data_IF_687481996210
#
_entry.id   IF_687481996210
#
_cell.length_a   1.000
_cell.length_b   1.000
_cell.length_c   1.000
_cell.angle_alpha   90.00
_cell.angle_beta   90.00
_cell.angle_gamma   90.00
#
_symmetry.space_group_name_H-M   'P 1'
#
loop_
_entity.id
_entity.type
_entity.pdbx_description
1 polymer ?
#
# COMPACT_ATOMS: atom_id res chain seq x y z
N UNK A 1 -11.52 -4.91 -21.26
CA UNK A 1 -11.58 -5.74 -19.69
C UNK A 1 -11.19 -7.17 -21.08
N UNK A 2 -10.26 -7.99 -20.51
CA UNK A 2 -9.75 -9.66 -21.13
C UNK A 2 -10.89 -10.97 -20.22
N UNK A 3 -10.92 -11.34 -20.95
CA UNK A 3 -11.32 -12.78 -20.18
C UNK A 3 -9.94 -13.92 -19.72
N UNK A 4 -9.95 -14.86 -19.28
CA UNK A 4 -8.92 -15.24 -19.07
C UNK A 4 -8.74 -16.01 -20.32
N UNK A 5 -9.24 -16.41 -21.40
CA UNK A 5 -9.39 -17.06 -22.84
C UNK A 5 -8.42 -16.24 -23.44
N UNK A 6 -9.11 -15.02 -23.57
CA UNK A 6 -8.65 -13.95 -24.50
C UNK A 6 -7.17 -13.53 -23.98
N UNK A 7 -6.99 -13.38 -22.51
CA UNK A 7 -5.64 -12.74 -22.42
C UNK A 7 -4.99 -14.31 -22.77
N UNK A 8 -4.73 -15.49 -22.49
CA UNK A 8 -4.19 -16.75 -22.75
C UNK A 8 -3.86 -16.68 -24.39
N UNK A 9 -4.84 -16.68 -25.13
CA UNK A 9 -4.80 -16.38 -26.37
C UNK A 9 -3.71 -15.11 -26.75
N UNK A 10 -3.77 -14.28 -26.58
CA UNK A 10 -3.38 -13.29 -26.41
C UNK A 10 -1.52 -13.32 -25.90
N UNK A 11 -1.51 -13.80 -24.64
CA UNK A 11 -0.07 -13.69 -24.60
C UNK A 11 0.67 -15.18 -25.02
N UNK A 12 0.25 -16.28 -25.71
CA UNK A 12 0.52 -17.38 -26.31
C UNK A 12 0.92 -16.75 -27.92
N UNK A 13 0.26 -16.01 -28.39
CA UNK A 13 0.42 -15.15 -29.68
C UNK A 13 1.71 -14.40 -29.70
N UNK A 14 1.95 -13.40 -28.70
CA UNK A 14 3.05 -12.59 -28.34
C UNK A 14 3.99 -13.79 -28.27
N UNK A 15 4.28 -14.77 -27.46
CA UNK A 15 5.25 -15.64 -27.07
C UNK A 15 5.95 -16.42 -28.98
N UNK A 16 4.62 -17.12 -29.22
CA UNK A 16 4.79 -16.98 -30.86
C UNK A 16 5.26 -16.29 -31.52
N UNK A 17 5.90 -15.34 -31.59
CA UNK A 17 6.61 -14.11 -32.19
C UNK A 17 8.06 -13.77 -31.83
N UNK A 18 8.16 -14.50 -30.73
CA UNK A 18 9.31 -14.22 -30.27
C UNK A 18 10.63 -15.52 -30.55
N UNK A 19 12.04 -14.97 -30.82
CA UNK A 19 13.00 -16.31 -31.42
C UNK A 19 13.49 -16.55 -30.20
N UNK A 20 13.75 -15.73 -29.34
CA UNK A 20 14.64 -15.81 -27.89
C UNK A 20 14.27 -16.93 -27.15
N UNK A 21 15.43 -17.64 -26.51
CA UNK A 21 15.54 -18.50 -25.96
C UNK A 21 14.19 -19.06 -24.62
N UNK A 22 14.78 -17.83 -23.93
CA UNK A 22 13.60 -17.10 -23.11
C UNK A 22 12.64 -15.94 -23.28
N UNK A 23 11.16 -15.89 -22.81
CA UNK A 23 10.25 -15.01 -23.18
C UNK A 23 9.34 -14.92 -22.56
N UNK A 24 8.94 -13.54 -21.62
CA UNK A 24 7.71 -13.66 -20.70
C UNK A 24 6.73 -12.63 -20.77
N UNK A 25 5.56 -12.45 -20.72
CA UNK A 25 4.67 -11.99 -21.13
C UNK A 25 4.01 -11.45 -19.79
N UNK A 26 3.35 -10.17 -19.89
CA UNK A 26 2.62 -9.62 -18.42
C UNK A 26 1.46 -8.89 -19.80
N UNK A 27 0.23 -9.64 -19.26
CA UNK A 27 -0.69 -8.56 -20.61
C UNK A 27 -1.60 -8.00 -19.28
N UNK A 28 -1.70 -6.75 -19.10
CA UNK A 28 -2.60 -6.16 -18.02
C UNK A 28 -3.89 -5.49 -19.21
N UNK A 29 -5.12 -5.49 -18.40
CA UNK A 29 -6.36 -4.33 -18.86
C UNK A 29 -6.86 -4.35 -17.55
N UNK A 30 -6.96 -2.33 -17.69
CA UNK A 30 -7.48 -2.44 -16.53
C UNK A 30 -8.60 -1.17 -16.67
N UNK A 31 -9.61 -0.59 -16.08
CA UNK A 31 -10.98 -0.36 -16.27
C UNK A 31 -10.80 0.95 -14.80
N UNK A 32 -10.37 1.66 -14.94
CA UNK A 32 -10.60 2.83 -14.27
C UNK A 32 -11.70 3.82 -13.77
N UNK A 33 -13.00 3.92 -13.15
CA UNK A 33 -13.92 4.92 -13.02
C UNK A 33 -13.55 5.77 -12.16
N UNK A 34 -13.68 7.15 -11.98
CA UNK A 34 -13.77 8.11 -10.78
C UNK A 34 -14.33 9.29 -11.27
N UNK A 35 -14.82 9.81 -9.90
CA UNK A 35 -15.75 11.16 -9.59
C UNK A 35 -14.52 12.20 -8.49
N UNK A 36 -13.60 13.26 -9.37
CA UNK A 36 -13.59 14.10 -8.54
C UNK A 36 -14.28 15.01 -8.20
N UNK A 37 -14.45 15.93 -7.09
CA UNK A 37 -15.21 17.09 -6.75
C UNK A 37 -14.07 17.91 -5.95
N UNK A 38 -14.14 19.21 -5.87
CA UNK A 38 -13.77 19.91 -5.13
C UNK A 38 -14.53 21.67 -5.37
N UNK A 39 -14.54 22.51 -4.30
CA UNK A 39 -15.38 23.74 -3.86
C UNK A 39 -16.71 22.85 -4.28
N UNK A 40 -16.82 22.02 -3.44
CA UNK A 40 -18.75 21.63 -3.40
C UNK A 40 -19.07 21.35 -4.72
N UNK A 41 -18.64 21.43 -5.25
CA UNK A 41 -18.91 20.53 -6.87
C UNK A 41 -18.41 19.72 -7.70
N UNK A 42 -18.72 18.55 -8.43
CA UNK A 42 -17.93 17.40 -9.40
C UNK A 42 -17.06 18.65 -10.32
N UNK A 43 -15.70 18.13 -10.24
CA UNK A 43 -14.81 19.23 -11.30
C UNK A 43 -14.86 18.08 -12.60
N UNK A 44 -14.60 16.77 -12.20
CA UNK A 44 -14.50 15.69 -13.42
C UNK A 44 -14.99 14.32 -12.84
N UNK A 45 -15.47 13.36 -13.76
CA UNK A 45 -15.76 12.15 -14.07
C UNK A 45 -15.83 11.70 -15.17
N UNK A 46 -15.05 10.04 -15.05
CA UNK A 46 -14.30 9.62 -16.75
C UNK A 46 -14.15 8.48 -16.39
N UNK A 47 -14.23 7.75 -17.54
CA UNK A 47 -14.37 6.10 -17.33
C UNK A 47 -12.97 6.00 -18.19
N UNK A 48 -11.81 5.22 -17.59
CA UNK A 48 -10.76 5.22 -18.25
C UNK A 48 -10.00 3.71 -18.53
N UNK A 49 -9.65 3.18 -19.53
CA UNK A 49 -9.35 2.06 -19.91
C UNK A 49 -8.01 1.63 -20.55
N UNK A 50 -7.40 1.51 -19.94
CA UNK A 50 -5.49 0.54 -20.33
C UNK A 50 -5.46 -0.46 -20.26
N UNK A 51 -4.51 -0.79 -21.29
CA UNK A 51 -4.05 -1.90 -21.83
C UNK A 51 -2.49 -1.88 -22.17
N UNK A 52 -1.87 -2.59 -22.36
CA UNK A 52 -0.44 -2.88 -21.63
C UNK A 52 -0.45 -4.35 -22.12
N UNK A 53 0.78 -4.44 -22.81
CA UNK A 53 1.70 -5.93 -22.76
C UNK A 53 3.03 -5.26 -22.60
N UNK A 54 3.71 -6.16 -21.26
CA UNK A 54 5.01 -5.99 -21.25
C UNK A 54 5.94 -7.17 -21.61
N UNK A 55 6.78 -7.24 -22.13
CA UNK A 55 6.93 -8.16 -23.08
C UNK A 55 8.72 -8.67 -22.39
N UNK A 56 9.32 -9.17 -22.20
CA UNK A 56 11.22 -9.62 -21.71
C UNK A 56 11.78 -10.64 -22.68
N UNK A 57 12.23 -10.05 -23.50
CA UNK A 57 12.90 -11.43 -24.26
C UNK A 57 14.81 -11.81 -23.43
N UNK A 58 14.86 -12.82 -23.05
CA UNK A 58 16.17 -13.12 -22.83
C UNK A 58 16.74 -13.83 -23.84
N UNK A 59 18.58 -13.81 -23.36
CA UNK A 59 19.03 -14.58 -24.10
C UNK A 59 20.49 -14.69 -23.65
N UNK A 60 21.45 -15.48 -22.95
CA UNK A 60 22.58 -15.71 -22.56
C UNK A 60 22.46 -14.47 -21.44
N UNK A 61 21.57 -14.50 -20.41
CA UNK A 61 21.44 -13.97 -19.22
C UNK A 61 21.73 -12.57 -20.01
N UNK A 62 21.03 -12.23 -20.92
CA UNK A 62 20.91 -10.63 -21.26
C UNK A 62 19.49 -10.29 -21.33
N UNK A 63 18.70 -9.32 -20.80
CA UNK A 63 17.13 -9.01 -20.58
C UNK A 63 16.83 -7.68 -21.37
N UNK A 64 16.29 -7.71 -22.73
CA UNK A 64 15.63 -6.99 -23.18
C UNK A 64 13.91 -6.91 -23.36
N UNK A 65 13.66 -5.31 -22.47
CA UNK A 65 12.16 -5.43 -22.10
C UNK A 65 11.93 -4.25 -23.24
N UNK A 66 10.10 -4.47 -23.52
CA UNK A 66 9.05 -3.40 -24.10
C UNK A 66 8.26 -3.44 -23.83
N UNK A 67 7.41 -2.37 -23.79
CA UNK A 67 5.70 -2.39 -23.52
C UNK A 67 5.38 -1.95 -24.54
N UNK A 68 4.23 -2.63 -25.14
CA UNK A 68 2.75 -1.94 -25.66
C UNK A 68 1.42 -2.19 -25.43
N UNK A 69 0.97 -1.09 -26.05
CA UNK A 69 -0.25 -0.46 -25.49
C UNK A 69 -1.85 -0.60 -27.17
N UNK A 70 -0.54 -1.65 -28.49
CA UNK A 70 -1.37 -1.36 -29.22
C UNK A 70 -1.63 -3.60 -29.27
N UNK A 71 -2.41 -3.81 -29.52
CA UNK A 71 -3.41 -5.22 -29.57
C UNK A 71 -3.20 -6.04 -30.83
N UNK A 72 -2.46 -5.07 -31.97
CA UNK A 72 -2.70 -5.39 -33.35
C UNK A 72 -1.47 -6.42 -33.53
N UNK A 73 -0.78 -7.41 -34.60
CA UNK A 73 -0.31 -8.22 -35.06
C UNK A 73 0.89 -7.34 -35.40
N UNK A 74 1.05 -6.04 -35.91
CA UNK A 74 2.03 -5.85 -36.41
C UNK A 74 2.89 -4.84 -35.02
N UNK A 75 1.72 -4.43 -34.21
CA UNK A 75 2.98 -3.74 -33.29
C UNK A 75 3.20 -4.50 -32.46
N UNK A 76 2.57 -5.54 -31.86
CA UNK A 76 2.96 -6.83 -31.33
C UNK A 76 4.66 -7.31 -31.40
N UNK A 77 4.40 -7.72 -32.92
CA UNK A 77 5.62 -8.20 -33.70
C UNK A 77 6.76 -7.19 -33.40
N UNK A 78 6.44 -5.89 -33.61
CA UNK A 78 7.66 -4.24 -33.54
C UNK A 78 7.98 -4.96 -32.28
N UNK A 79 7.35 -4.92 -31.20
CA UNK A 79 7.23 -5.10 -30.20
C UNK A 79 8.20 -6.00 -29.50
N UNK A 80 8.37 -7.44 -30.01
CA UNK A 80 8.77 -8.52 -29.40
C UNK A 80 10.32 -8.23 -30.10
N UNK A 81 10.55 -8.10 -31.54
CA UNK A 81 11.60 -7.82 -32.11
C UNK A 81 12.53 -6.84 -31.45
N UNK A 82 11.74 -6.03 -31.08
CA UNK A 82 12.42 -4.69 -30.04
C UNK A 82 13.08 -5.06 -28.51
N UNK A 83 12.26 -5.97 -28.36
CA UNK A 83 12.65 -6.47 -27.18
C UNK A 83 14.19 -7.28 -27.42
N UNK A 84 14.07 -8.14 -28.59
CA UNK A 84 15.04 -9.16 -28.85
C UNK A 84 16.50 -8.59 -28.99
N UNK A 85 16.41 -7.53 -29.70
CA UNK A 85 17.34 -6.67 -29.83
C UNK A 85 17.74 -5.48 -28.60
N UNK A 86 16.97 -5.28 -27.81
CA UNK A 86 17.41 -4.89 -26.95
C UNK A 86 18.25 -6.14 -25.87
N UNK A 87 17.79 -6.77 -25.50
CA UNK A 87 18.56 -8.38 -25.58
C UNK A 87 19.59 -8.89 -25.68
N UNK A 88 20.03 -8.25 -26.96
CA UNK A 88 21.49 -8.59 -27.82
C UNK A 88 22.18 -7.47 -27.28
N UNK A 89 22.09 -6.53 -26.55
CA UNK A 89 23.60 -5.34 -26.45
C UNK A 89 23.34 -5.06 -25.19
N UNK A 90 22.00 -5.64 -24.02
CA UNK A 90 22.22 -5.35 -23.05
C UNK A 90 23.38 -6.09 -22.36
N UNK A 91 23.58 -5.67 -21.31
CA UNK A 91 24.67 -6.34 -20.68
C UNK A 91 24.50 -7.55 -20.05
N UNK A 92 25.17 -8.54 -19.63
CA UNK A 92 24.61 -10.14 -18.96
C UNK A 92 24.16 -9.63 -17.71
N UNK A 93 23.50 -10.33 -17.16
CA UNK A 93 23.04 -10.16 -15.70
C UNK A 93 23.42 -11.40 -15.04
N UNK A 94 24.17 -11.17 -14.46
CA UNK A 94 25.01 -12.62 -13.33
C UNK A 94 24.17 -13.02 -12.35
N UNK A 95 22.88 -12.08 -12.13
CA UNK A 95 21.82 -12.63 -11.47
C UNK A 95 20.89 -13.41 -12.11
N UNK A 96 20.80 -13.37 -13.10
CA UNK A 96 19.86 -14.04 -14.14
C UNK A 96 19.09 -15.58 -13.61
N UNK A 97 18.17 -15.86 -13.15
CA UNK A 97 17.37 -16.96 -13.51
C UNK A 97 16.49 -17.30 -14.25
N UNK A 98 16.71 -18.55 -15.02
CA UNK A 98 15.61 -18.79 -15.82
C UNK A 98 14.18 -18.81 -15.53
N UNK A 99 13.35 -18.35 -16.42
CA UNK A 99 11.61 -18.39 -16.16
C UNK A 99 11.01 -19.88 -15.31
N UNK A 100 10.22 -18.90 -14.66
CA UNK A 100 9.78 -20.48 -14.16
C UNK A 100 8.53 -21.54 -15.07
N UNK A 101 8.91 -22.70 -14.67
CA UNK A 101 7.62 -23.61 -15.75
C UNK A 101 6.08 -23.38 -15.02
N UNK A 102 5.73 -24.52 -15.51
CA UNK A 102 4.03 -24.35 -14.80
C UNK A 102 4.01 -24.25 -13.54
N UNK A 103 2.88 -23.71 -13.02
CA UNK A 103 2.91 -23.19 -11.45
C UNK A 103 1.54 -23.41 -11.38
N UNK A 104 0.60 -24.11 -10.27
CA UNK A 104 -0.02 -24.13 -9.19
C UNK A 104 -0.27 -22.68 -8.20
N UNK A 105 -1.51 -21.69 -9.58
CA UNK A 105 -1.58 -20.48 -8.35
C UNK A 105 -2.59 -20.93 -7.21
N UNK A 106 -3.01 -20.37 -6.53
CA UNK A 106 -3.99 -20.37 -5.74
C UNK A 106 -5.38 -19.53 -6.63
N UNK A 107 -6.43 -19.93 -5.95
CA UNK A 107 -7.32 -18.84 -6.42
C UNK A 107 -7.95 -17.90 -5.10
N UNK A 108 -8.37 -16.92 -5.83
CA UNK A 108 -8.25 -15.95 -4.76
C UNK A 108 -9.12 -14.85 -5.28
N UNK A 109 -10.56 -14.87 -4.26
CA UNK A 109 -11.30 -14.42 -4.46
C UNK A 109 -11.38 -12.81 -4.59
N UNK A 110 -10.42 -12.21 -5.54
CA UNK A 110 -10.21 -10.53 -5.46
C UNK A 110 -11.09 -9.41 -6.01
N UNK A 111 -12.36 -10.19 -6.31
CA UNK A 111 -13.33 -9.33 -7.54
C UNK A 111 -14.67 -9.60 -6.91
N UNK A 112 -15.16 -8.20 -6.83
CA UNK A 112 -16.70 -8.24 -6.58
C UNK A 112 -17.39 -7.71 -7.56
N UNK A 113 -17.99 -8.13 -8.59
CA UNK A 113 -18.87 -7.74 -9.61
C UNK A 113 -19.80 -6.62 -9.16
N UNK A 114 -20.32 -5.79 -8.52
CA UNK A 114 -20.81 -4.83 -8.17
C UNK A 114 -19.58 -4.04 -8.41
N UNK A 115 -18.53 -3.82 -7.05
CA UNK A 115 -17.85 -3.04 -7.34
C UNK A 115 -16.87 -3.02 -9.02
N UNK A 116 -16.88 -4.25 -9.46
CA UNK A 116 -16.48 -4.14 -10.49
C UNK A 116 -16.70 -3.22 -11.90
N UNK A 117 -18.25 -3.19 -11.43
CA UNK A 117 -19.09 -2.61 -12.27
C UNK A 117 -19.44 -1.09 -12.18
N UNK A 118 -19.27 -1.06 -11.26
CA UNK A 118 -20.13 0.26 -10.48
C UNK A 118 -19.15 1.70 -11.93
N UNK A 119 -20.36 2.87 -12.01
CA UNK A 119 -19.55 3.81 -12.57
C UNK A 119 -20.05 5.03 -11.83
N UNK A 120 -20.45 6.32 -12.05
CA UNK A 120 -20.41 7.36 -11.59
C UNK A 120 -21.54 7.45 -10.55
N UNK A 121 -23.11 6.84 -11.23
CA UNK A 121 -24.06 6.63 -10.88
C UNK A 121 -24.21 6.01 -9.21
N UNK A 122 -23.56 5.15 -9.40
CA UNK A 122 -22.97 4.23 -7.81
C UNK A 122 -21.98 5.08 -6.75
N UNK A 123 -20.95 6.03 -7.11
CA UNK A 123 -19.95 7.02 -6.55
C UNK A 123 -21.40 8.15 -6.32
N UNK A 124 -22.25 8.82 -6.89
CA UNK A 124 -23.08 9.84 -6.48
C UNK A 124 -23.51 10.06 -5.31
N UNK A 125 -24.10 9.25 -4.49
CA UNK A 125 -25.07 9.38 -3.33
C UNK A 125 -24.04 9.41 -2.10
N UNK A 126 -23.00 9.40 -2.37
CA UNK A 126 -21.67 9.02 -1.12
C UNK A 126 -20.98 10.58 -1.63
N UNK A 127 -20.80 10.75 -2.78
CA UNK A 127 -20.46 12.00 -2.66
C UNK A 127 -21.49 13.33 -2.32
N UNK A 128 -22.72 13.17 -2.92
CA UNK A 128 -23.49 14.16 -2.71
C UNK A 128 -23.77 14.16 -0.89
N UNK A 129 -23.75 13.53 -0.19
CA UNK A 129 -23.63 13.92 1.12
C UNK A 129 -22.94 14.19 1.69
N UNK A 130 -21.28 13.84 1.09
CA UNK A 130 -20.05 14.91 1.51
C UNK A 130 -20.40 16.46 1.14
N UNK A 131 -20.69 16.76 -0.05
CA UNK A 131 -21.28 17.77 -0.68
C UNK A 131 -22.21 19.10 0.32
N UNK A 132 -23.31 18.15 1.05
CA UNK A 132 -24.29 18.45 1.32
C UNK A 132 -23.77 18.62 2.39
N UNK A 133 -22.90 17.98 3.16
CA UNK A 133 -22.37 18.42 4.79
C UNK A 133 -21.49 19.53 4.77
N UNK A 134 -21.02 19.75 4.15
CA UNK A 134 -19.77 20.67 3.66
C UNK A 134 -20.96 22.28 3.77
N UNK A 135 -21.72 21.94 2.66
CA UNK A 135 -22.55 23.41 2.34
C UNK A 135 -22.69 23.56 3.61
N UNK A 136 -24.04 22.53 4.19
CA UNK A 136 -25.03 22.87 5.39
C UNK A 136 -23.80 23.15 6.69
N UNK A 137 -22.42 22.98 6.74
CA UNK A 137 -21.49 23.46 7.94
C UNK A 137 -20.42 24.78 7.40
N UNK A 138 -20.81 25.18 6.05
CA UNK A 138 -20.05 26.51 5.93
C UNK A 138 -18.89 26.02 5.34
N UNK A 139 -18.54 24.88 4.85
CA UNK A 139 -17.40 24.21 4.86
C UNK A 139 -17.10 23.97 2.93
N UNK A 140 -15.71 23.89 2.73
CA UNK A 140 -15.47 23.31 0.99
C UNK A 140 -14.91 22.22 1.38
N UNK A 141 -15.79 21.25 0.63
CA UNK A 141 -15.61 19.66 0.24
C UNK A 141 -15.15 19.73 -0.70
N UNK A 142 -13.47 18.33 -0.96
CA UNK A 142 -12.47 18.36 -1.72
C UNK A 142 -12.79 17.29 -1.87
N UNK A 143 -12.53 16.15 -2.61
CA UNK A 143 -12.26 14.48 -2.75
C UNK A 143 -12.08 14.13 -4.32
N UNK A 144 -11.82 12.86 -3.77
CA UNK A 144 -11.87 11.41 -5.59
C UNK A 144 -12.63 10.27 -4.62
N UNK A 145 -13.70 9.92 -5.46
CA UNK A 145 -14.12 8.62 -5.36
C UNK A 145 -13.75 8.02 -6.95
N UNK A 146 -12.87 6.98 -6.83
CA UNK A 146 -12.65 5.74 -7.58
C UNK A 146 -12.95 4.20 -7.53
N UNK A 147 -13.25 3.63 -8.59
CA UNK A 147 -12.83 1.93 -8.41
C UNK A 147 -12.34 1.80 -9.98
N UNK A 148 -10.94 0.97 -9.43
CA UNK A 148 -10.34 -0.26 -10.50
C UNK A 148 -10.70 -1.26 -10.68
N UNK A 149 -10.84 -1.37 -11.95
CA UNK A 149 -10.69 -3.39 -12.23
C UNK A 149 -9.55 -3.60 -12.90
N UNK A 150 -9.11 -4.43 -12.78
CA UNK A 150 -7.63 -4.86 -13.19
C UNK A 150 -7.52 -6.61 -13.34
N UNK A 151 -7.02 -6.62 -15.04
CA UNK A 151 -7.01 -7.98 -15.04
C UNK A 151 -5.78 -7.89 -15.17
N UNK A 152 -4.80 -9.30 -15.07
CA UNK A 152 -3.19 -9.05 -15.43
C UNK A 152 -3.34 -10.88 -15.58
N UNK A 153 -2.61 -10.99 -16.78
CA UNK A 153 -2.16 -12.51 -17.19
C UNK A 153 -0.63 -12.32 -17.43
N UNK A 154 -0.21 -13.37 -16.85
CA UNK A 154 1.71 -13.58 -17.25
C UNK A 154 1.58 -15.02 -17.97
N UNK A 155 2.70 -15.04 -18.36
CA UNK A 155 2.56 -16.23 -19.22
C UNK A 155 4.49 -15.74 -19.83
N UNK A 156 4.82 -17.67 -19.99
CA UNK A 156 6.13 -17.42 -20.32
C UNK A 156 6.63 -18.84 -21.44
N UNK A 157 7.76 -18.87 -22.27
CA UNK A 157 7.84 -19.87 -23.19
C UNK A 157 8.14 -21.98 -22.47
N UNK A 158 8.19 -21.43 -21.10
CA UNK A 158 8.47 -22.74 -20.34
C UNK A 158 7.09 -23.42 -19.39
N UNK A 159 5.81 -22.76 -20.35
CA UNK A 159 4.78 -22.93 -20.12
C UNK A 159 4.12 -22.76 -18.83
N UNK A 160 4.59 -21.28 -18.11
CA UNK A 160 3.79 -20.79 -17.15
C UNK A 160 3.25 -19.84 -17.44
N UNK A 161 1.63 -20.30 -16.92
CA UNK A 161 0.48 -19.39 -17.66
C UNK A 161 -0.50 -19.08 -15.88
N UNK A 162 -0.58 -17.40 -15.56
CA UNK A 162 -1.65 -17.52 -14.64
C UNK A 162 -2.39 -15.91 -15.07
N UNK A 163 -3.51 -15.69 -14.46
CA UNK A 163 -4.47 -15.18 -14.66
C UNK A 163 -5.30 -14.54 -13.60
N UNK A 164 -5.53 -13.22 -12.86
CA UNK A 164 -6.09 -12.86 -12.10
C UNK A 164 -6.90 -11.82 -12.81
N UNK A 165 -8.20 -11.44 -11.50
CA UNK A 165 -8.96 -10.31 -12.00
C UNK A 165 -9.23 -9.58 -10.31
N UNK A 166 -8.76 -8.42 -10.28
CA UNK A 166 -9.08 -7.42 -8.73
C UNK A 166 -10.03 -6.57 -9.32
N UNK A 167 -10.84 -6.55 -7.95
CA UNK A 167 -11.75 -5.20 -8.08
C UNK A 167 -11.50 -4.41 -6.87
N UNK A 168 -11.10 -2.74 -6.96
CA UNK A 168 -10.89 -2.25 -5.36
C UNK A 168 -11.54 -0.85 -5.92
N UNK A 169 -12.19 -0.03 -4.73
CA UNK A 169 -13.08 0.90 -4.55
C UNK A 169 -12.04 1.95 -3.83
N UNK A 170 -12.37 3.18 -3.02
CA UNK A 170 -12.21 4.11 -2.68
C UNK A 170 -12.72 5.27 -2.47
N UNK A 171 -12.68 5.95 -1.48
CA UNK A 171 -13.71 7.64 -1.41
C UNK A 171 -12.68 7.80 -0.48
N UNK A 172 -11.86 9.48 -0.65
CA UNK A 172 -11.56 10.27 0.13
C UNK A 172 -12.10 11.53 0.20
N UNK A 173 -12.17 12.30 1.25
CA UNK A 173 -12.32 13.45 1.18
C UNK A 173 -11.63 14.31 2.40
N UNK A 174 -11.58 15.83 2.00
CA UNK A 174 -11.25 16.65 2.81
C UNK A 174 -12.11 17.67 3.16
N UNK A 175 -12.80 18.19 4.36
CA UNK A 175 -13.01 19.50 4.16
C UNK A 175 -12.55 20.27 5.10
N UNK A 176 -12.72 21.86 4.65
CA UNK A 176 -11.95 23.15 4.99
C UNK A 176 -12.86 23.69 4.96
N UNK A 177 -12.39 24.63 6.36
CA UNK A 177 -13.60 26.34 6.90
C UNK A 177 -13.05 27.00 5.95
N UNK A 178 -14.25 27.85 5.02
CA UNK A 178 -14.17 28.70 4.18
C UNK A 178 -13.02 29.85 3.99
N UNK A 179 -12.65 29.98 5.51
CA UNK A 179 -11.14 30.43 5.70
C UNK A 179 -9.86 29.96 5.47
N UNK A 180 -9.86 28.50 4.99
CA UNK A 180 -8.51 27.69 4.95
C UNK A 180 -7.65 27.60 6.43
N UNK A 181 -8.44 28.38 7.33
CA UNK A 181 -7.86 27.58 8.90
C UNK A 181 -7.59 26.53 9.62
N UNK A 182 -9.10 25.80 9.15
CA UNK A 182 -8.29 24.54 9.51
C UNK A 182 -9.02 23.26 8.60
N UNK A 183 -8.62 21.90 8.87
CA UNK A 183 -9.14 20.85 8.01
C UNK A 183 -9.29 19.91 8.56
N UNK A 184 -10.07 19.10 7.71
CA UNK A 184 -10.32 17.68 8.06
C UNK A 184 -10.03 16.53 7.10
N UNK A 185 -9.52 15.29 7.24
CA UNK A 185 -9.02 14.38 6.46
C UNK A 185 -10.18 13.00 7.24
N UNK A 186 -11.10 12.31 5.82
CA UNK A 186 -10.90 11.04 6.21
C UNK A 186 -10.86 10.22 4.61
N UNK A 187 -10.95 9.01 4.82
CA UNK A 187 -10.88 8.14 3.84
C UNK A 187 -11.21 6.67 3.97
N UNK A 188 -12.01 5.52 3.09
CA UNK A 188 -12.33 4.49 3.27
C UNK A 188 -12.04 4.05 1.68
N UNK A 189 -10.95 2.89 2.20
CA UNK A 189 -11.29 2.11 0.61
C UNK A 189 -12.07 1.18 0.96
N UNK A 190 -12.28 -0.09 -0.12
CA UNK A 190 -13.24 -1.40 0.11
C UNK A 190 -12.98 -2.09 -1.25
N UNK A 191 -12.75 -4.00 -1.33
CA UNK A 191 -13.21 -4.42 -2.18
C UNK A 191 -14.59 -4.87 -2.52
N UNK A 192 -15.45 -3.85 -1.25
CA UNK A 192 -17.00 -3.71 -1.86
C UNK A 192 -17.49 -2.52 -1.96
N UNK A 193 -17.72 -1.91 -3.19
CA UNK A 193 -18.25 -0.40 -3.19
C UNK A 193 -19.36 -0.28 -2.22
N UNK A 194 -20.17 -0.83 -1.92
CA UNK A 194 -21.12 -0.62 -1.39
C UNK A 194 -21.15 -0.71 0.43
N UNK A 195 -19.97 -0.72 0.30
CA UNK A 195 -19.48 -0.44 2.16
C UNK A 195 -18.89 0.72 2.04
N UNK A 196 -18.71 1.58 1.19
CA UNK A 196 -18.13 2.84 1.43
C UNK A 196 -19.38 3.70 1.44
N UNK A 197 -18.82 4.85 2.88
CA UNK A 197 -20.38 5.04 3.27
C UNK A 197 -19.66 6.99 3.57
N UNK A 198 -20.49 7.58 2.40
CA UNK A 198 -19.95 8.98 2.40
C UNK A 198 -20.71 10.01 3.25
N UNK A 199 -21.58 9.60 3.66
CA UNK A 199 -22.04 10.63 5.24
C UNK A 199 -21.48 9.97 6.31
N UNK A 200 -20.78 9.05 6.35
CA UNK A 200 -19.81 8.82 7.19
C UNK A 200 -18.33 9.70 7.19
N UNK A 201 -18.09 9.21 6.15
CA UNK A 201 -17.09 10.10 5.85
C UNK A 201 -16.60 11.83 6.21
N UNK A 202 -17.85 11.98 5.56
CA UNK A 202 -18.27 13.34 5.97
C UNK A 202 -18.51 13.90 7.32
N UNK A 203 -19.29 12.95 8.00
CA UNK A 203 -19.33 13.52 9.48
C UNK A 203 -17.68 13.15 10.08
N UNK A 204 -16.99 12.23 10.04
CA UNK A 204 -15.66 12.40 10.19
C UNK A 204 -14.87 13.63 9.91
N UNK A 205 -14.69 13.79 8.84
CA UNK A 205 -13.78 14.92 8.30
C UNK A 205 -14.16 16.22 8.56
N UNK A 206 -15.82 16.87 8.57
CA UNK A 206 -16.41 17.65 9.67
C UNK A 206 -15.76 17.82 10.85
N UNK A 207 -15.96 16.70 11.66
CA UNK A 207 -15.89 16.92 13.29
C UNK A 207 -14.37 17.36 13.23
N UNK A 208 -13.61 17.10 12.57
CA UNK A 208 -11.94 16.84 12.87
C UNK A 208 -11.39 18.24 12.43
N UNK A 209 -12.28 18.52 11.16
CA UNK A 209 -12.13 19.89 10.68
C UNK A 209 -12.83 21.30 11.86
N UNK A 210 -13.63 20.58 12.32
CA UNK A 210 -14.25 21.63 13.54
C UNK A 210 -13.30 21.55 14.77
N UNK A 211 -13.12 20.30 15.33
CA UNK A 211 -12.24 20.50 16.68
C UNK A 211 -11.35 21.13 16.35
N UNK A 212 -10.28 20.89 15.32
CA UNK A 212 -9.11 21.19 14.96
C UNK A 212 -8.98 22.81 14.50
N UNK A 213 -10.17 23.73 14.50
CA UNK A 213 -9.81 25.45 15.09
C UNK A 213 -8.58 26.16 16.08
N UNK A 214 -8.18 27.03 15.34
CA UNK A 214 -7.28 27.72 16.57
C UNK A 214 -6.31 26.78 17.43
N UNK A 215 -5.88 25.85 16.52
CA UNK A 215 -4.62 24.94 17.21
C UNK A 215 -3.66 25.53 18.31
N UNK A 216 -3.76 25.43 19.49
CA UNK A 216 -2.17 25.64 20.46
C UNK A 216 -0.84 25.55 19.95
N UNK A 217 0.13 26.20 19.92
CA UNK A 217 1.20 25.31 20.29
C UNK A 217 1.42 24.91 21.09
N UNK A 218 2.42 23.68 20.70
CA UNK A 218 3.27 22.90 22.18
C UNK A 218 4.84 23.06 21.25
N UNK A 219 5.56 22.38 22.50
CA UNK A 219 7.07 22.66 22.34
C UNK A 219 7.34 21.29 21.59
N UNK A 220 8.27 20.99 20.88
CA UNK A 220 8.60 19.75 20.40
C UNK A 220 9.14 18.82 21.13
N UNK A 221 9.00 17.67 20.87
CA UNK A 221 9.67 16.28 22.04
C UNK A 221 9.16 15.66 21.68
N UNK A 222 8.86 14.15 22.50
CA UNK A 222 8.76 12.89 23.00
C UNK A 222 7.70 12.97 23.41
N UNK A 223 6.20 12.38 22.82
CA UNK A 223 4.88 12.08 23.07
C UNK A 223 4.48 10.61 23.25
N UNK A 224 3.83 10.44 24.34
CA UNK A 224 2.68 9.09 23.88
C UNK A 224 1.92 9.86 22.76
N UNK A 225 1.25 8.89 21.83
CA UNK A 225 1.11 8.81 20.81
C UNK A 225 -0.20 7.81 20.74
N UNK A 226 -1.34 8.76 20.15
CA UNK A 226 -1.93 7.74 20.07
C UNK A 226 -2.27 7.59 18.12
N UNK A 227 -2.30 6.50 17.27
CA UNK A 227 -2.40 7.01 16.06
C UNK A 227 -3.54 6.15 15.44
N UNK A 228 -4.45 6.79 14.65
CA UNK A 228 -5.29 6.30 13.73
C UNK A 228 -5.16 4.64 12.56
N UNK A 229 -5.74 4.63 12.23
CA UNK A 229 -5.47 3.28 11.77
C UNK A 229 -4.39 3.80 10.33
N UNK A 230 -4.75 4.60 9.66
CA UNK A 230 -3.81 5.42 8.73
C UNK A 230 -2.64 6.16 9.03
N UNK A 231 -2.94 6.64 10.22
CA UNK A 231 -1.20 7.09 10.50
C UNK A 231 -0.10 5.69 10.70
N UNK A 232 -0.74 4.97 11.42
CA UNK A 232 0.04 3.72 12.04
C UNK A 232 0.19 2.64 10.56
N UNK A 233 -0.32 2.59 9.71
CA UNK A 233 -0.52 2.06 8.16
C UNK A 233 0.71 2.73 7.15
N UNK A 234 0.39 4.12 7.31
CA UNK A 234 1.72 4.50 6.72
C UNK A 234 2.81 4.38 7.30
N UNK A 235 3.26 4.57 8.76
CA UNK A 235 4.65 3.88 9.31
C UNK A 235 5.09 2.72 9.04
N UNK A 236 4.01 1.74 9.15
CA UNK A 236 4.20 0.34 9.31
C UNK A 236 4.85 -0.08 7.93
N UNK A 237 3.84 0.23 6.74
CA UNK A 237 4.20 0.12 5.35
C UNK A 237 5.52 0.14 4.97
N UNK A 238 6.57 1.63 5.28
CA UNK A 238 7.32 1.83 5.22
C UNK A 238 8.73 0.75 5.96
N UNK A 239 8.24 0.22 6.69
CA UNK A 239 9.00 -1.26 7.35
C UNK A 239 9.00 -2.41 6.26
N UNK A 240 8.79 -2.12 5.44
CA UNK A 240 8.30 -3.07 4.71
C UNK A 240 8.96 -3.05 3.49
N UNK A 241 9.62 -1.46 3.14
CA UNK A 241 10.39 -0.96 1.91
C UNK A 241 9.59 -0.97 0.58
N UNK A 242 8.19 -1.34 0.79
CA UNK A 242 7.32 -1.03 -0.29
C UNK A 242 7.02 -2.29 -0.85
N UNK A 243 6.39 -2.32 -1.90
CA UNK A 243 5.65 -3.61 -2.45
C UNK A 243 6.20 -5.12 -2.89
N UNK A 244 7.41 -4.58 -2.60
CA UNK A 244 8.89 -5.88 -2.62
C UNK A 244 9.32 -6.49 -1.56
N UNK A 245 9.00 -5.54 -0.30
CA UNK A 245 8.93 -6.51 0.71
C UNK A 245 10.70 -6.26 1.20
N UNK A 246 11.34 -5.25 0.62
CA UNK A 246 12.95 -5.07 0.28
C UNK A 246 13.64 -4.87 1.82
N UNK A 247 12.76 -4.11 2.61
CA UNK A 247 12.94 -4.11 3.97
C UNK A 247 13.33 -5.36 5.12
N UNK A 248 12.77 -6.33 4.64
CA UNK A 248 12.99 -8.23 4.92
C UNK A 248 13.92 -8.74 4.15
N UNK A 249 14.18 -7.86 3.25
CA UNK A 249 15.32 -9.05 2.12
C UNK A 249 16.60 -9.69 2.96
N UNK A 250 16.49 -10.98 3.34
CA UNK A 250 17.81 -11.78 3.73
C UNK A 250 19.44 -11.40 3.43
N UNK A 251 19.42 -10.94 2.07
CA UNK A 251 20.64 -11.02 1.47
C UNK A 251 20.89 -9.36 2.28
N UNK A 252 20.00 -8.44 2.34
CA UNK A 252 20.55 -7.05 2.76
C UNK A 252 20.40 -6.78 4.05
N UNK A 253 19.73 -7.95 4.93
CA UNK A 253 20.33 -8.11 6.19
C UNK A 253 21.81 -9.02 6.52
N UNK A 254 22.12 -10.15 5.77
CA UNK A 254 23.14 -11.08 5.49
C UNK A 254 24.82 -9.75 5.68
N UNK A 255 24.38 -9.17 4.28
CA UNK A 255 24.95 -7.85 3.94
C UNK A 255 26.07 -6.81 5.22
N UNK A 256 24.98 -7.06 5.97
CA UNK A 256 24.91 -5.74 7.16
C UNK A 256 23.96 -4.58 7.22
N UNK A 257 23.31 -4.62 6.16
CA UNK A 257 22.99 -3.23 5.49
C UNK A 257 21.46 -2.84 5.36
N UNK A 258 20.82 -3.76 6.79
CA UNK A 258 19.65 -3.84 7.16
C UNK A 258 19.66 -3.59 8.31
N UNK A 259 18.57 -2.90 9.34
CA UNK A 259 17.98 -3.25 10.24
C UNK A 259 17.31 -4.57 11.34
N UNK A 260 17.79 -5.89 10.53
CA UNK A 260 17.37 -6.90 10.29
C UNK A 260 19.31 -7.32 10.45
N UNK A 261 19.64 -6.72 10.48
CA UNK A 261 21.25 -7.16 10.27
C UNK A 261 22.12 -6.97 11.94
N UNK A 262 22.76 -7.80 12.63
CA UNK A 262 23.33 -8.40 13.46
C UNK A 262 24.88 -7.38 13.84
N UNK A 263 24.95 -6.47 14.65
CA UNK A 263 26.62 -6.45 14.44
C UNK A 263 27.29 -7.24 14.58
N UNK A 264 28.39 -7.61 14.23
CA UNK A 264 29.53 -8.63 13.53
C UNK A 264 28.87 -9.48 13.10
N UNK A 265 28.04 -9.64 12.17
CA UNK A 265 27.58 -11.06 10.98
C UNK A 265 26.27 -11.48 11.78
N UNK A 266 25.39 -11.81 10.46
CA UNK A 266 24.52 -12.28 10.58
C UNK A 266 23.37 -11.93 10.72
N UNK A 267 21.73 -12.53 10.82
CA UNK A 267 20.21 -11.73 11.10
C UNK A 267 19.78 -11.80 12.33
N UNK A 268 19.23 -10.99 12.31
CA UNK A 268 18.03 -11.01 13.42
C UNK A 268 16.66 -11.93 13.30
N UNK A 269 17.08 -13.09 12.06
CA UNK A 269 16.39 -14.51 12.35
C UNK A 269 15.95 -14.45 13.73
N UNK A 270 14.52 -15.32 14.25
CA UNK A 270 14.37 -15.30 15.44
C UNK A 270 14.47 -14.76 16.51
N UNK A 271 14.72 -13.57 16.57
CA UNK A 271 14.80 -12.15 17.40
C UNK A 271 14.03 -11.58 18.06
N UNK A 272 13.37 -11.57 19.17
CA UNK A 272 12.29 -10.49 19.95
C UNK A 272 12.41 -9.23 19.62
N UNK A 273 12.31 -8.51 18.81
CA UNK A 273 12.36 -7.40 18.39
C UNK A 273 11.10 -6.18 19.25
N UNK A 274 9.78 -6.78 19.69
CA UNK A 274 8.75 -6.22 19.52
C UNK A 274 8.04 -6.70 20.76
N UNK A 275 7.11 -6.04 21.31
CA UNK A 275 6.12 -6.81 22.46
C UNK A 275 4.91 -8.04 21.25
N UNK A 276 4.75 -9.06 23.02
CA UNK A 276 4.42 -10.29 22.10
C UNK A 276 2.53 -9.85 21.17
N UNK A 277 2.05 -8.81 21.06
CA UNK A 277 0.86 -8.15 20.58
C UNK A 277 1.13 -8.08 18.87
N UNK A 278 2.33 -7.41 18.85
CA UNK A 278 3.11 -7.26 17.59
C UNK A 278 3.05 -8.45 16.65
N UNK A 279 2.13 -8.45 15.95
CA UNK A 279 2.41 -9.59 14.57
C UNK A 279 2.27 -8.53 13.06
N UNK A 280 2.71 -8.96 12.01
CA UNK A 280 2.82 -8.52 10.44
C UNK A 280 2.81 -9.66 10.12
N UNK A 281 2.08 -10.03 8.73
CA UNK A 281 1.87 -11.15 7.86
C UNK A 281 1.73 -10.18 6.57
N UNK A 282 2.56 -10.97 5.14
CA UNK A 282 1.31 -11.14 4.28
C UNK A 282 0.51 -11.94 3.84
N UNK A 283 -0.86 -11.65 3.55
CA UNK A 283 -1.86 -12.57 3.95
C UNK A 283 -2.85 -12.49 1.89
N UNK A 284 -2.43 -12.99 1.16
CA UNK A 284 -3.13 -12.55 0.12
C UNK A 284 -4.57 -13.56 -0.04
N UNK A 285 -4.99 -13.98 1.04
CA UNK A 285 -6.31 -14.44 1.50
C UNK A 285 -7.29 -13.84 2.03
N UNK A 286 -6.74 -12.53 2.63
CA UNK A 286 -7.39 -12.00 3.95
C UNK A 286 -8.32 -11.01 2.51
N UNK A 287 -10.25 -11.50 3.30
CA UNK A 287 -11.13 -10.51 2.17
C UNK A 287 -11.07 -9.31 1.79
N UNK A 288 -10.42 -8.07 2.97
CA UNK A 288 -10.14 -6.61 2.84
C UNK A 288 -9.33 -6.55 2.10
N UNK A 289 -8.60 -7.06 1.27
CA UNK A 289 -7.37 -6.68 0.09
C UNK A 289 -7.79 -7.64 -0.55
N UNK A 290 -7.23 -6.78 -2.07
CA UNK A 290 -6.93 -7.06 -3.52
C UNK A 290 -5.65 -7.71 -3.88
N UNK A 291 -5.37 -9.07 -3.71
CA UNK A 291 -4.64 -9.78 -4.32
C UNK A 291 -4.31 -10.11 -5.46
N UNK A 292 -3.39 -10.31 -6.09
CA UNK A 292 -2.71 -11.49 -7.80
C UNK A 292 -2.16 -12.74 -6.71
N UNK A 293 -2.58 -14.08 -7.14
CA UNK A 293 -2.15 -15.27 -7.04
C UNK A 293 -0.76 -16.04 -7.02
N UNK A 294 -0.08 -14.71 -7.51
CA UNK A 294 1.37 -15.07 -7.44
C UNK A 294 2.13 -13.56 -6.85
N UNK A 295 3.76 -14.06 -6.67
CA UNK A 295 4.76 -12.80 -6.42
C UNK A 295 5.41 -12.23 -7.44
N UNK A 296 5.92 -10.95 -7.18
CA UNK A 296 6.93 -10.37 -8.21
C UNK A 296 7.63 -11.61 -9.04
N UNK A 297 7.97 -12.55 -8.29
CA UNK A 297 8.54 -13.35 -9.01
C UNK A 297 7.73 -14.78 -9.66
N UNK A 298 6.48 -14.30 -10.00
CA UNK A 298 5.98 -15.30 -10.28
C UNK A 298 5.58 -16.56 -9.04
N UNK A 299 5.76 -16.66 -8.26
CA UNK A 299 6.24 -17.74 -6.96
C UNK A 299 4.79 -17.95 -6.72
N UNK A 300 3.77 -18.84 -6.66
CA UNK A 300 2.26 -19.29 -5.73
C UNK A 300 2.67 -18.20 -4.49
N UNK A 301 1.60 -17.29 -4.24
CA UNK A 301 1.57 -16.44 -3.21
C UNK A 301 1.15 -17.30 -2.05
N UNK A 302 1.48 -16.91 -0.94
CA UNK A 302 1.02 -17.84 0.34
C UNK A 302 1.22 -16.65 1.95
N UNK A 303 0.18 -17.21 2.26
CA UNK A 303 0.47 -16.28 3.56
C UNK A 303 1.66 -16.46 4.18
N UNK A 304 2.36 -15.25 4.54
CA UNK A 304 3.73 -15.40 5.42
C UNK A 304 3.99 -14.51 6.28
N UNK A 305 4.12 -14.76 7.49
CA UNK A 305 4.34 -13.76 9.07
C UNK A 305 5.87 -13.24 8.93
N UNK A 306 5.93 -12.21 9.05
CA UNK A 306 7.30 -11.29 8.92
C UNK A 306 7.70 -10.87 10.47
N UNK A 307 6.93 -11.10 11.27
CA UNK A 307 6.79 -10.52 12.75
C UNK A 307 5.74 -11.46 13.23
N UNK A 308 6.25 -12.17 13.56
CA UNK A 308 5.19 -13.54 14.46
C UNK A 308 5.56 -12.77 16.16
N UNK A 309 4.55 -12.25 17.06
CA UNK A 309 4.41 -12.06 18.30
C UNK A 309 5.77 -11.52 18.77
N UNK A 310 5.53 -10.34 18.06
CA UNK A 310 7.40 -9.72 17.97
C UNK A 310 8.86 -10.40 18.07
N UNK A 311 8.76 -11.85 17.26
CA UNK A 311 9.82 -12.36 16.81
C UNK A 311 10.20 -11.97 15.28
N UNK A 312 11.31 -12.05 14.48
CA UNK A 312 11.22 -11.79 13.16
C UNK A 312 10.77 -13.09 13.07
N UNK A 313 9.89 -14.09 12.58
CA UNK A 313 10.10 -14.72 11.91
C UNK A 313 10.41 -14.95 10.32
N UNK A 314 10.67 -14.74 9.53
CA UNK A 314 11.14 -14.90 7.90
C UNK A 314 11.57 -13.73 7.50
N UNK A 315 12.48 -13.49 6.43
CA UNK A 315 13.09 -12.50 5.98
C UNK A 315 12.83 -13.08 4.19
N UNK A 316 12.89 -11.99 3.34
CA UNK A 316 12.68 -12.42 1.60
C UNK A 316 13.85 -12.62 1.50
N UNK A 317 13.41 -13.79 0.30
CA UNK A 317 14.84 -14.50 0.29
C UNK A 317 14.28 -14.66 -1.82
N UNK A 318 14.72 -13.67 -2.42
CA UNK A 318 14.74 -13.88 -4.08
C UNK A 318 15.50 -15.25 -4.33
N UNK A 319 15.02 -15.61 -5.89
CA UNK A 319 15.50 -16.38 -6.53
C UNK A 319 16.73 -16.84 -6.79
N UNK A 320 17.61 -15.90 -6.45
CA UNK A 320 18.91 -15.62 -7.11
C UNK A 320 19.72 -16.15 -5.96
N UNK A 321 19.27 -15.28 -4.70
CA UNK A 321 20.00 -15.83 -3.45
C UNK A 321 19.19 -17.00 -2.62
N UNK A 322 17.91 -17.46 -3.01
CA UNK A 322 17.83 -19.10 -2.70
C UNK A 322 18.98 -20.15 -3.18
N UNK A 323 19.12 -20.16 -4.51
CA UNK A 323 19.79 -20.62 -5.21
C UNK A 323 21.51 -20.32 -4.86
N UNK A 324 21.80 -19.63 -4.81
CA UNK A 324 23.31 -18.90 -4.27
C UNK A 324 23.22 -19.63 -2.86
N UNK A 325 22.41 -19.54 -2.18
CA UNK A 325 22.32 -20.20 -0.25
C UNK A 325 22.29 -20.93 -0.34
N UNK A 326 21.88 -22.06 -1.05
CA UNK A 326 20.71 -23.34 -1.12
C UNK A 326 19.70 -23.40 -0.14
N UNK A 327 18.41 -22.37 -0.10
CA UNK A 327 17.85 -22.25 0.42
C UNK A 327 16.86 -21.86 -0.17
N UNK A 328 15.47 -21.70 0.00
CA UNK A 328 13.85 -22.01 -0.64
C UNK A 328 13.55 -20.39 -0.99
N UNK A 329 13.59 -20.04 -2.00
CA UNK A 329 12.78 -18.82 -2.14
C UNK A 329 11.46 -18.74 -1.47
N UNK A 330 11.95 -17.31 -0.83
CA UNK A 330 10.22 -17.26 0.29
C UNK A 330 8.91 -16.11 -0.72
N UNK A 331 8.24 -16.65 -1.04
CA UNK A 331 7.39 -16.01 -1.92
C UNK A 331 6.40 -14.72 -1.12
N UNK A 332 7.63 -14.00 -1.01
CA UNK A 332 7.34 -12.48 -0.54
C UNK A 332 6.56 -11.15 -1.74
N UNK A 333 5.45 -10.38 -0.80
CA UNK A 333 4.73 -9.92 -1.81
C UNK A 333 3.62 -9.91 -1.30
N UNK A 334 2.73 -9.00 -1.67
CA UNK A 334 1.27 -8.64 -2.08
C UNK A 334 0.56 -7.98 -0.25
N UNK A 335 -0.78 -8.79 0.03
CA UNK A 335 -1.23 -7.95 0.71
C UNK A 335 -1.20 -7.93 2.53
N UNK A 336 0.02 -6.69 2.69
CA UNK A 336 0.39 -6.70 4.53
C UNK A 336 -1.56 -6.56 5.16
N UNK A 337 -0.60 -6.97 6.29
CA UNK A 337 -1.86 -7.11 7.49
C UNK A 337 -1.00 -7.10 8.99
N UNK A 338 -1.20 -6.04 9.46
CA UNK A 338 -1.00 -5.86 10.99
C UNK A 338 -2.23 -6.20 11.48
N UNK A 339 -1.84 -7.03 12.50
CA UNK A 339 -2.99 -7.43 13.40
C UNK A 339 -2.98 -6.95 14.42
N UNK A 340 -4.77 -6.63 15.17
CA UNK A 340 -5.26 -5.63 15.52
C UNK A 340 -5.79 -6.37 16.88
N UNK A 341 -6.18 -5.28 17.87
CA UNK A 341 -6.77 -5.77 19.29
C UNK A 341 -8.20 -5.26 19.21
N UNK A 342 -8.66 -5.27 20.19
CA UNK A 342 -10.04 -5.06 20.23
C UNK A 342 -10.93 -4.17 20.31
N UNK A 343 -9.94 -2.99 21.10
CA UNK A 343 -10.10 -1.49 21.79
C UNK A 343 -10.43 -0.71 20.54
N UNK A 344 -11.48 0.46 20.67
CA UNK A 344 -11.91 1.54 20.22
C UNK A 344 -10.87 2.42 20.18
N UNK A 345 -10.64 3.47 19.01
CA UNK A 345 -9.50 5.06 19.39
C UNK A 345 -9.93 5.43 20.57
N UNK A 346 -11.45 5.81 21.01
CA UNK A 346 -11.85 6.08 22.28
C UNK A 346 -11.45 5.61 23.22
N UNK A 347 -11.02 4.19 23.21
CA UNK A 347 -11.02 3.32 24.56
C UNK A 347 -9.35 3.34 24.12
N UNK A 348 -8.51 3.89 23.74
CA UNK A 348 -7.30 3.82 23.53
C UNK A 348 -6.91 5.21 24.01
N UNK A 349 -7.75 6.44 23.57
CA UNK A 349 -8.05 8.04 24.22
C UNK A 349 -7.95 7.44 25.50
N UNK A 350 -8.31 6.83 25.70
CA UNK A 350 -8.82 7.34 27.40
C UNK A 350 -7.46 6.21 28.29
N UNK A 351 -6.51 5.35 27.62
CA UNK A 351 -5.49 5.35 28.48
C UNK A 351 -4.31 5.69 28.71
N UNK A 352 -4.27 7.27 27.94
CA UNK A 352 -3.68 7.81 27.56
C UNK A 352 -3.70 8.76 28.74
N UNK A 353 -2.77 9.66 30.21
CA UNK A 353 -2.69 10.76 30.35
C UNK A 353 -2.25 11.69 30.22
N UNK A 354 -1.77 11.90 29.18
CA UNK A 354 -1.08 12.78 28.61
C UNK A 354 -0.15 12.23 27.20
N UNK A 355 -0.33 12.92 25.80
CA UNK A 355 0.02 12.68 24.49
C UNK A 355 -0.80 13.07 23.39
N UNK A 356 -0.55 12.75 22.34
CA UNK A 356 -1.24 13.27 20.79
C UNK A 356 -2.01 12.25 20.34
N UNK A 357 -3.36 12.67 19.84
CA UNK A 357 -3.88 11.85 18.98
C UNK A 357 -3.03 12.24 17.26
N UNK A 358 -2.64 11.04 16.45
CA UNK A 358 -2.48 11.54 15.28
C UNK A 358 -3.21 10.61 14.03
N UNK A 359 -3.96 11.83 13.30
CA UNK A 359 -5.13 11.23 12.57
C UNK A 359 -4.27 10.74 11.41
N UNK A 360 -3.63 11.98 10.90
CA UNK A 360 -3.16 11.58 9.26
C UNK A 360 -1.50 11.68 9.40
N UNK A 361 -0.62 11.58 8.23
CA UNK A 361 1.02 11.79 7.85
C UNK A 361 0.67 12.59 6.60
N UNK A 362 1.69 13.40 6.23
CA UNK A 362 2.02 13.90 4.79
C UNK A 362 3.66 13.65 5.13
N UNK A 363 3.69 13.64 3.27
CA UNK A 363 5.35 14.22 3.02
C UNK A 363 6.50 13.17 3.71
N UNK A 364 6.29 12.07 3.63
CA UNK A 364 6.85 11.29 4.33
C UNK A 364 8.17 10.74 3.56
N UNK A 365 9.56 11.28 4.09
CA UNK A 365 10.76 10.87 3.52
C UNK A 365 12.08 10.24 4.34
N UNK A 366 12.46 9.44 3.54
CA UNK A 366 13.39 8.24 4.20
C UNK A 366 14.53 9.12 4.76
N UNK A 367 15.26 8.91 5.62
CA UNK A 367 16.56 9.45 6.29
C UNK A 367 17.53 8.82 6.76
N UNK A 368 17.31 8.05 7.39
CA UNK A 368 18.14 6.48 7.42
C UNK A 368 18.04 5.01 7.14
N UNK A 369 18.36 3.93 5.81
CA UNK A 369 17.81 2.90 5.81
C UNK A 369 18.42 1.98 6.77
N UNK A 370 19.31 2.06 7.68
CA UNK A 370 19.51 0.66 8.52
C UNK A 370 18.97 1.16 10.19
N UNK A 371 18.14 2.20 10.41
CA UNK A 371 17.70 2.47 11.60
C UNK A 371 16.39 2.86 11.49
N UNK A 372 15.97 2.87 9.98
CA UNK A 372 14.42 2.90 9.62
C UNK A 372 14.16 4.30 9.92
N UNK A 373 14.56 5.13 9.92
CA UNK A 373 14.43 6.50 10.39
C UNK A 373 13.66 7.52 9.19
N UNK A 374 12.58 8.13 9.34
CA UNK A 374 12.21 8.86 8.70
C UNK A 374 11.85 10.02 8.98
N UNK A 375 11.22 11.05 8.40
CA UNK A 375 10.82 12.25 8.59
C UNK A 375 9.58 13.07 7.69
N UNK A 376 8.56 13.51 8.40
CA UNK A 376 7.03 13.93 7.63
C UNK A 376 6.55 14.85 8.60
N UNK A 377 5.32 15.29 8.03
CA UNK A 377 4.62 16.14 8.95
C UNK A 377 3.39 15.37 9.20
N UNK A 378 2.69 15.66 10.33
CA UNK A 378 1.13 15.01 10.86
C UNK A 378 0.14 16.39 10.10
N UNK A 379 -0.64 16.21 9.71
CA UNK A 379 -1.92 17.07 8.71
C UNK A 379 -2.82 16.66 9.20
N UNK A 380 -4.16 17.34 8.58
CA UNK A 380 -5.49 17.06 8.84
C UNK A 380 -6.00 16.95 10.53
N UNK A 381 -5.49 17.13 11.12
CA UNK A 381 -5.64 16.95 13.21
C UNK A 381 -4.37 16.35 13.72
N UNK A 382 -3.97 17.03 14.62
CA UNK A 382 -3.05 16.89 15.71
C UNK A 382 -4.09 17.38 16.98
N UNK A 383 -4.32 16.07 17.89
CA UNK A 383 -5.30 16.83 19.30
C UNK A 383 -4.27 16.31 20.21
N UNK A 384 -4.43 17.17 21.35
CA UNK A 384 -4.01 17.13 22.80
C UNK A 384 -4.51 16.26 23.50
N UNK A 385 -4.19 14.97 24.02
CA UNK A 385 -4.67 14.12 24.95
C UNK A 385 -4.45 14.48 26.09
N UNK A 386 -5.30 14.40 27.19
CA UNK A 386 -4.89 15.03 28.75
C UNK A 386 -6.49 14.45 29.46
N UNK A 387 -5.64 13.06 30.94
CA UNK A 387 -6.62 12.84 31.32
C UNK A 387 -7.35 11.69 30.27
N UNK A 388 -7.24 11.15 29.40
CA UNK A 388 -8.19 10.31 28.81
C UNK A 388 -8.56 10.71 27.75
N UNK A 389 -9.32 12.28 27.45
CA UNK A 389 -9.62 13.01 26.77
C UNK A 389 -9.17 13.58 25.63
N UNK A 390 -9.76 14.27 24.45
CA UNK A 390 -9.06 14.93 23.71
C UNK A 390 -9.49 16.64 24.37
N UNK A 391 -8.75 17.28 24.88
CA UNK A 391 -8.61 18.71 25.01
C UNK A 391 -8.77 19.80 24.13
N UNK A 392 -7.47 19.56 23.46
CA UNK A 392 -6.96 20.73 22.19
C UNK A 392 -6.29 20.37 21.01
N UNK A 393 -7.08 21.34 19.95
CA UNK A 393 -6.23 21.20 18.72
C UNK A 393 -4.67 21.44 18.38
N UNK A 394 -3.54 20.83 18.28
CA UNK A 394 -2.33 21.05 18.41
C UNK A 394 -1.74 21.86 16.80
N UNK A 395 -1.09 22.68 16.48
CA UNK A 395 -0.49 23.23 15.52
C UNK A 395 0.03 21.54 15.25
N UNK A 396 0.12 21.23 13.68
CA UNK A 396 0.86 20.37 13.03
C UNK A 396 2.56 19.99 13.20
N UNK A 397 3.21 19.15 13.45
CA UNK A 397 4.39 18.91 13.84
C UNK A 397 5.02 18.45 12.47
N UNK A 398 6.50 18.27 12.44
CA UNK A 398 7.73 17.31 11.61
C UNK A 398 7.73 16.62 12.52
N UNK A 399 7.90 14.88 12.15
CA UNK A 399 8.62 14.15 13.55
C UNK A 399 9.75 13.59 12.32
N UNK A 400 11.01 13.09 13.51
CA UNK A 400 11.72 12.37 12.95
C UNK A 400 11.73 11.04 13.52
N UNK A 401 11.39 10.05 13.16
CA UNK A 401 10.99 8.72 13.76
C UNK A 401 10.22 7.59 12.73
N UNK A 402 10.64 6.07 13.34
CA UNK A 402 10.27 5.36 12.05
C UNK A 402 9.60 4.11 13.34
N UNK A 403 9.15 2.88 12.03
CA UNK A 403 8.57 1.92 12.20
C UNK A 403 8.97 1.15 13.26
N UNK A 404 10.59 0.64 13.46
CA UNK A 404 10.78 0.70 14.64
C UNK A 404 10.87 0.89 15.93
N UNK A 405 11.55 1.91 16.10
CA UNK A 405 11.14 2.70 17.43
C UNK A 405 9.53 2.84 17.34
N UNK A 406 8.70 3.31 16.60
CA UNK A 406 7.14 2.96 17.00
C UNK A 406 6.59 1.78 17.47
N UNK A 407 7.31 0.41 16.80
CA UNK A 407 6.58 -0.64 16.98
C UNK A 407 7.69 -1.29 18.47
N UNK A 408 8.67 -1.30 18.72
CA UNK A 408 9.21 -1.03 20.15
C UNK A 408 8.76 -0.49 20.92
N UNK A 409 8.39 0.58 21.10
CA UNK A 409 7.30 1.87 22.01
C UNK A 409 5.97 1.01 22.08
N UNK A 410 5.51 0.37 21.26
CA UNK A 410 4.26 -0.03 21.19
C UNK A 410 3.33 -0.12 22.62
N UNK A 411 1.90 -0.01 23.09
CA UNK A 411 1.73 -0.52 24.59
C UNK A 411 0.46 -0.97 24.22
N UNK A 412 -0.47 -0.65 23.00
CA UNK A 412 -1.66 -1.49 22.93
C UNK A 412 -2.49 -1.23 21.51
N UNK A 413 -2.41 -2.18 20.84
CA UNK A 413 -3.40 -2.01 19.70
C UNK A 413 -5.09 -1.77 19.95
N UNK A 414 -5.42 -0.84 18.96
CA UNK A 414 -7.35 -1.27 18.98
C UNK A 414 -7.81 -1.88 17.10
N UNK A 415 -8.60 -2.21 16.83
CA UNK A 415 -9.33 -2.32 15.67
C UNK A 415 -8.54 -2.71 15.00
N UNK A 416 -7.82 -3.41 13.83
CA UNK A 416 -7.52 -3.06 12.80
C UNK A 416 -8.36 -2.82 11.65
N UNK A 417 -8.84 -1.83 10.47
CA UNK A 417 -8.90 -1.86 9.74
C UNK A 417 -8.18 -1.87 8.38
N UNK A 418 -9.00 -1.73 7.18
CA UNK A 418 -8.12 -1.62 5.40
C UNK A 418 -7.98 0.17 5.54
N UNK A 419 -7.22 0.16 4.99
CA UNK A 419 -6.27 1.65 5.36
C UNK A 419 -5.76 1.79 3.96
N UNK A 420 -5.58 3.12 3.61
CA UNK A 420 -4.58 3.43 2.51
C UNK A 420 -3.52 4.76 2.74
N UNK A 421 -2.36 3.67 2.71
CA UNK A 421 -1.40 4.76 2.81
C UNK A 421 -0.97 6.05 1.83
N UNK A 422 -0.44 7.14 2.19
CA UNK A 422 0.00 8.19 1.44
C UNK A 422 0.71 7.69 0.31
N UNK A 423 1.31 6.83 0.35
CA UNK A 423 2.27 6.20 -1.41
C UNK A 423 1.13 5.57 -2.27
N UNK A 424 -0.33 5.19 -2.08
CA UNK A 424 -0.90 4.26 -2.52
C UNK A 424 -1.54 3.05 -1.60
N UNK A 425 -0.64 2.53 -0.92
CA UNK A 425 -0.04 1.39 -0.59
C UNK A 425 -1.93 1.01 0.25
N UNK A 426 -2.47 -0.30 0.10
CA UNK A 426 -3.49 -0.85 0.50
C UNK A 426 -3.01 -1.84 1.65
N UNK A 427 -3.25 -1.54 2.86
CA UNK A 427 -2.76 -2.66 4.11
C UNK A 427 -4.24 -2.41 5.08
N UNK A 428 -3.65 -3.56 5.78
CA UNK A 428 -4.97 -3.73 7.11
C UNK A 428 -3.76 -3.10 8.09
N UNK A 429 -4.20 -2.36 8.93
CA UNK A 429 -3.98 -1.38 10.09
C UNK A 429 -4.34 -1.23 11.41
N UNK A 430 -3.97 -1.35 12.51
CA UNK A 430 -4.72 -1.21 13.92
C UNK A 430 -4.23 0.35 13.59
N UNK A 431 -5.80 0.55 14.80
CA UNK A 431 -4.96 2.09 15.49
C UNK A 431 -4.01 1.56 16.81
N UNK A 432 -3.23 2.38 17.14
CA UNK A 432 -2.12 1.95 18.22
C UNK A 432 -1.12 3.15 19.00
N UNK A 433 -1.32 3.02 20.04
CA UNK A 433 -1.02 3.61 21.19
C UNK A 433 0.34 3.00 21.38
N UNK A 434 1.56 4.43 21.71
CA UNK A 434 3.24 4.14 21.48
C UNK A 434 3.85 5.11 22.64
N UNK A 435 4.80 4.66 23.03
CA UNK A 435 5.48 5.85 23.64
C UNK A 435 6.84 6.80 22.72
N UNK A 436 6.73 8.13 23.45
CA UNK A 436 8.41 8.39 23.06
C UNK A 436 7.81 8.46 21.62
N UNK A 437 6.72 8.61 20.87
CA UNK A 437 7.58 9.18 19.18
C UNK A 437 7.74 10.60 18.89
N UNK A 438 8.67 10.61 18.40
CA UNK A 438 9.29 12.08 18.42
C UNK A 438 9.07 13.11 17.30
N UNK A 439 8.81 14.30 17.73
CA UNK A 439 8.56 15.05 16.97
C UNK A 439 9.23 16.85 17.41
N UNK A 440 9.56 17.02 15.81
CA UNK A 440 11.24 17.88 16.32
C UNK A 440 10.72 19.25 15.80
N UNK A 441 9.72 19.49 15.31
CA UNK A 441 9.67 21.05 15.00
C UNK A 441 8.34 20.90 14.58
N UNK A 442 7.33 22.27 14.65
CA UNK A 442 6.26 22.75 14.44
C UNK A 442 6.23 23.21 12.65
N UNK A 443 4.94 22.86 12.47
CA UNK A 443 5.20 23.03 10.96
C UNK A 443 3.45 23.65 10.68
N UNK A 444 3.62 24.65 10.16
CA UNK A 444 2.91 25.69 9.72
C UNK A 444 1.63 24.76 8.40
N UNK A 445 1.83 24.06 7.78
CA UNK A 445 0.86 23.14 7.20
C UNK A 445 -0.46 22.88 7.77
N UNK A 446 -1.26 23.06 6.61
CA UNK A 446 -2.90 23.42 7.15
C UNK A 446 -3.58 21.87 6.39
#
# INVERSE_FOLDING_TARGET
MLTKEQAQKLAGKVLSFSTTPECSVTVNSSEQAFTRFANNGITTSALVNRHSINISATRDGRTGTTVVNDFEDAAIKAAVKQAEELSAIAPPNPEHRSALGPQQYPEINACDELTAKARAAEMLPSIRAIIETAVKQKMTAAGLFERITSETAIANKNGLFGYSRTADAKLTTTLRLADGSSSGWAGQPSTHIAEINGAELARVASEKCLKWRNPKRLEPGKYTVVFEPTATGDIVNLMMGGFNNAGFSARTAEDGRSFLSKKGGGTKLGDKLFPDFISLRTDPFDPRLSSNPWTTEFLPAKKLSWIEKGVVANLAIDRYWAEKTNREATPSGGSLVMDGGDASIDDLIKTVERGLLVTHFWYIRFVNPQTQQYTGLTRDGLFLIENGKITDPVMNFRFNDGPLHLLENAVKLGKASRMRGLEGATLVAPALVAKDFNFTSISDAV
#
